data_IF_870491176022
#
_entry.id   IF_870491176022
#
_cell.length_a   1.000
_cell.length_b   1.000
_cell.length_c   1.000
_cell.angle_alpha   90.00
_cell.angle_beta   90.00
_cell.angle_gamma   90.00
#
_symmetry.space_group_name_H-M   'P 1'
#
loop_
_entity.id
_entity.type
_entity.pdbx_description
1 polymer ?
#
# COMPACT_ATOMS: atom_id res chain seq x y z
N UNK A 1 8.74 -13.95 -2.03
CA UNK A 1 8.42 -12.89 -0.95
C UNK A 1 7.91 -13.53 0.08
N UNK A 2 8.00 -13.78 1.16
CA UNK A 2 8.02 -14.72 2.60
C UNK A 2 6.00 -14.14 2.89
N UNK A 3 5.15 -14.86 3.23
CA UNK A 3 4.20 -14.61 4.11
C UNK A 3 3.74 -13.85 4.75
N UNK A 4 4.76 -13.72 5.57
CA UNK A 4 5.03 -12.81 6.49
C UNK A 4 5.05 -10.86 6.04
N UNK A 5 6.15 -11.14 4.37
CA UNK A 5 5.85 -9.51 4.30
C UNK A 5 4.92 -9.47 3.34
N UNK A 6 4.22 -10.11 2.27
CA UNK A 6 2.82 -9.96 1.70
C UNK A 6 1.92 -9.67 2.84
N UNK A 7 1.80 -10.45 4.07
CA UNK A 7 0.62 -9.74 4.95
C UNK A 7 1.27 -8.64 5.32
N UNK A 8 2.06 -7.72 5.61
CA UNK A 8 2.76 -6.66 6.22
C UNK A 8 2.29 -5.54 5.27
N UNK A 9 2.78 -6.38 3.78
CA UNK A 9 2.33 -5.07 2.77
C UNK A 9 0.85 -5.34 2.62
N UNK A 10 -0.11 -6.08 2.95
CA UNK A 10 -1.39 -5.92 2.96
C UNK A 10 -1.71 -5.14 3.79
N UNK A 11 -1.24 -5.83 4.69
CA UNK A 11 -1.68 -4.25 6.36
C UNK A 11 -1.34 -3.30 5.93
N UNK A 12 -0.27 -2.60 5.72
CA UNK A 12 0.13 -0.96 5.34
C UNK A 12 -0.79 -0.51 4.20
N UNK A 13 -0.84 -1.43 3.14
CA UNK A 13 -2.06 -1.33 1.81
C UNK A 13 -3.16 -0.67 2.76
N UNK A 14 -4.03 -1.35 3.56
CA UNK A 14 -5.50 -0.97 4.08
C UNK A 14 -5.36 0.25 5.16
N UNK A 15 -3.93 0.02 5.54
CA UNK A 15 -3.80 1.15 6.46
C UNK A 15 -3.99 2.54 5.64
N UNK A 16 -3.22 2.68 4.37
CA UNK A 16 -2.91 3.59 3.42
C UNK A 16 -4.38 4.05 3.23
N UNK A 17 -5.35 3.22 2.44
CA UNK A 17 -6.68 3.20 1.65
C UNK A 17 -7.65 4.04 3.09
N UNK A 18 -7.12 3.39 3.99
CA UNK A 18 -7.92 4.28 5.24
C UNK A 18 -7.87 5.64 5.38
N UNK A 19 -6.66 5.58 5.52
CA UNK A 19 -6.06 7.52 5.62
C UNK A 19 -6.70 8.24 4.49
N UNK A 20 -6.50 7.68 3.25
CA UNK A 20 -7.24 8.07 2.16
C UNK A 20 -8.34 8.54 2.06
N UNK A 21 -9.25 7.65 2.62
CA UNK A 21 -10.45 7.70 2.85
C UNK A 21 -11.20 8.73 4.15
N UNK A 22 -10.37 9.28 4.79
CA UNK A 22 -10.66 9.70 6.29
C UNK A 22 -11.17 11.04 5.59
N UNK A 23 -11.94 11.42 5.72
CA UNK A 23 -12.76 12.78 5.74
C UNK A 23 -11.61 13.90 6.15
N UNK A 24 -11.09 13.55 7.32
CA UNK A 24 -10.17 14.78 7.79
C UNK A 24 -8.60 14.76 6.93
N UNK A 25 -8.46 13.81 6.42
CA UNK A 25 -7.13 13.57 5.20
C UNK A 25 -6.93 14.87 4.08
N UNK A 26 -5.69 15.41 4.67
CA UNK A 26 -4.99 16.28 3.81
C UNK A 26 -4.29 15.89 3.04
N UNK A 27 -3.52 14.43 2.74
CA UNK A 27 -2.89 14.44 1.84
C UNK A 27 -3.30 13.62 0.70
N UNK A 28 -3.02 14.26 -0.27
CA UNK A 28 -3.45 13.29 -1.64
C UNK A 28 -3.42 11.80 -1.58
N UNK A 29 -3.25 10.88 -2.32
CA UNK A 29 -3.50 9.62 -2.42
C UNK A 29 -2.09 9.52 -2.87
N UNK A 30 -1.51 10.05 -3.79
CA UNK A 30 -0.05 10.02 -3.54
C UNK A 30 0.85 10.06 -2.87
N UNK A 31 0.77 11.26 -2.02
CA UNK A 31 1.29 11.71 -0.39
C UNK A 31 1.07 10.51 0.29
N UNK A 32 -0.28 9.80 0.83
CA UNK A 32 -0.34 8.93 1.60
C UNK A 32 0.45 7.64 1.38
N UNK A 33 0.22 7.48 0.03
CA UNK A 33 1.44 6.08 -0.88
C UNK A 33 2.52 5.97 -0.01
N UNK A 34 3.39 7.56 -0.42
CA UNK A 34 4.64 7.55 0.33
C UNK A 34 4.83 7.68 1.09
N UNK A 35 4.10 8.01 2.12
CA UNK A 35 4.14 7.61 3.96
C UNK A 35 4.15 6.50 4.24
N UNK A 36 3.47 5.71 3.59
CA UNK A 36 3.69 4.44 4.16
C UNK A 36 3.98 3.52 3.47
N UNK A 37 4.56 3.84 2.33
CA UNK A 37 5.73 3.01 0.91
C UNK A 37 7.09 2.71 1.68
N UNK A 38 7.95 3.98 2.98
CA UNK A 38 8.60 3.91 2.84
C UNK A 38 9.05 2.94 4.38
N UNK A 39 7.79 2.39 4.99
CA UNK A 39 7.54 1.49 6.23
C UNK A 39 7.59 -0.06 5.50
N UNK A 40 7.75 -0.31 4.27
CA UNK A 40 7.39 -1.59 3.71
C UNK A 40 8.47 -1.79 2.48
N UNK A 41 9.33 -0.22 2.56
CA UNK A 41 10.61 -0.85 1.11
C UNK A 41 11.60 -2.00 1.42
N UNK A 42 11.94 -2.40 3.02
CA UNK A 42 12.78 -3.58 2.83
C UNK A 42 12.10 -4.89 2.33
N UNK A 43 11.09 -4.90 2.16
CA UNK A 43 9.74 -6.05 2.63
C UNK A 43 9.45 -5.78 0.58
N UNK A 44 9.33 -4.82 0.11
CA UNK A 44 9.07 -5.42 -1.23
C UNK A 44 10.31 -5.76 -2.02
N UNK A 45 10.07 -6.31 -3.01
CA UNK A 45 10.93 -7.22 -4.16
C UNK A 45 12.04 -6.25 -4.37
N UNK A 46 13.44 -6.75 -4.45
CA UNK A 46 14.80 -5.69 -5.13
C UNK A 46 14.03 -5.04 -6.15
N UNK A 47 13.53 -5.30 -7.77
CA UNK A 47 13.37 -4.95 -8.19
C UNK A 47 12.24 -3.50 -8.69
N UNK A 48 11.40 -3.38 -7.56
CA UNK A 48 10.48 -2.48 -7.25
C UNK A 48 11.13 -1.85 -6.27
N UNK A 49 12.26 -2.33 -5.34
CA UNK A 49 12.65 -1.33 -4.12
C UNK A 49 12.76 0.64 -3.61
N UNK A 50 13.04 0.69 -5.30
CA UNK A 50 13.27 2.07 -5.91
C UNK A 50 12.11 2.72 -5.93
N UNK A 51 10.64 2.41 -6.05
CA UNK A 51 9.66 2.49 -6.08
C UNK A 51 8.72 2.26 -5.38
N UNK A 52 8.74 1.65 -3.72
CA UNK A 52 8.04 0.96 -2.70
C UNK A 52 6.49 1.53 -2.78
N UNK A 53 6.21 2.84 -3.59
CA UNK A 53 5.20 3.00 -3.57
C UNK A 53 4.21 3.01 -4.84
N UNK A 54 4.83 2.43 -5.38
CA UNK A 54 4.51 1.88 -6.94
C UNK A 54 3.65 0.58 -6.81
N UNK A 55 4.42 -0.59 -5.95
CA UNK A 55 4.47 -1.78 -5.41
C UNK A 55 2.89 -1.66 -3.87
N UNK A 56 2.89 -0.35 -3.47
CA UNK A 56 1.95 -0.24 -2.67
C UNK A 56 1.03 -0.16 -3.35
N UNK A 57 0.74 0.55 -4.47
CA UNK A 57 -0.36 1.28 -5.27
C UNK A 57 -0.88 0.12 -6.00
N UNK A 58 -0.07 -0.97 -6.18
CA UNK A 58 -0.42 -2.16 -6.84
C UNK A 58 -1.55 -3.20 -5.98
N UNK A 59 -0.71 -3.25 -4.39
CA UNK A 59 -1.25 -3.88 -3.98
C UNK A 59 -3.10 -3.14 -3.58
N UNK A 60 -3.00 -2.07 -3.37
CA UNK A 60 -4.05 -1.18 -2.64
C UNK A 60 -5.02 -1.64 -3.67
N UNK A 61 -4.84 -1.64 -5.01
CA UNK A 61 -5.49 -1.48 -6.57
C UNK A 61 -6.38 -2.96 -6.48
N UNK A 62 -5.09 -3.80 -6.25
CA UNK A 62 -5.62 -5.45 -6.40
C UNK A 62 -6.70 -5.91 -4.77
N UNK A 63 -6.86 -4.75 -3.59
CA UNK A 63 -7.27 -5.40 -2.59
C UNK A 63 -8.99 -4.35 -2.77
N UNK A 64 -8.57 -3.70 -3.65
CA UNK A 64 -9.48 -2.44 -3.85
C UNK A 64 -11.18 -3.36 -5.12
N UNK A 65 -10.16 -4.42 -6.19
CA UNK A 65 -10.77 -4.83 -6.57
C UNK A 65 -11.71 -5.82 -6.62
N UNK A 66 -10.94 -6.57 -5.20
CA UNK A 66 -11.50 -7.83 -4.48
C UNK A 66 -12.41 -7.66 -4.08
N UNK A 67 -12.89 -6.69 -3.12
CA UNK A 67 -13.78 -6.14 -2.68
C UNK A 67 -15.31 -6.09 -3.42
N UNK A 68 -14.99 -5.91 -5.12
CA UNK A 68 -16.06 -5.58 -5.38
C UNK A 68 -16.70 -6.84 -6.16
N UNK A 69 -16.02 -7.84 -6.07
CA UNK A 69 -16.28 -9.28 -6.19
C UNK A 69 -17.32 -10.47 -5.46
N UNK A 70 -17.58 -9.90 -4.30
CA UNK A 70 -18.35 -10.10 -3.36
C UNK A 70 -19.53 -9.73 -3.40
#
# INVERSE_FOLDING_TARGET
MTPEADNAIKSTARTALAEYTNPNNTLTYRQALDKHAAKIAHLVPDKYRREPWLWLNYVCQRLANKRSSD
#
